data_IF_608771333913
#
_entry.id   IF_608771333913
#
_cell.length_a   1.000
_cell.length_b   1.000
_cell.length_c   1.000
_cell.angle_alpha   90.00
_cell.angle_beta   90.00
_cell.angle_gamma   90.00
#
_symmetry.space_group_name_H-M   'P 1'
#
loop_
_entity.id
_entity.type
_entity.pdbx_description
1 polymer ?
#
# COMPACT_ATOMS: atom_id res chain seq x y z
N UNK A 1 -3.21 1.97 -15.48
CA UNK A 1 -2.90 3.48 -15.13
C UNK A 1 -4.16 3.07 -13.71
N UNK A 2 -4.40 2.80 -12.94
CA UNK A 2 -3.14 3.02 -11.24
C UNK A 2 -4.00 2.79 -10.30
N UNK A 3 -4.11 1.66 -9.73
CA UNK A 3 -4.40 1.73 -7.90
C UNK A 3 -3.34 2.32 -7.74
N UNK A 4 -1.92 2.20 -8.21
CA UNK A 4 -1.12 3.82 -7.66
C UNK A 4 -1.46 5.21 -7.71
N UNK A 5 -2.25 5.53 -8.84
CA UNK A 5 -3.04 6.69 -8.44
C UNK A 5 -4.01 6.84 -7.18
N UNK A 6 -4.64 6.00 -7.22
CA UNK A 6 -5.78 6.22 -5.97
C UNK A 6 -4.59 6.13 -4.73
N UNK A 7 -4.10 5.84 -4.59
CA UNK A 7 -2.86 5.69 -3.64
C UNK A 7 -2.27 7.18 -2.89
N UNK A 8 -1.73 7.34 -4.26
CA UNK A 8 -0.93 8.87 -4.41
C UNK A 8 -1.92 9.83 -4.13
N UNK A 9 -3.41 10.13 -4.89
CA UNK A 9 -3.98 11.14 -4.68
C UNK A 9 -4.92 11.14 -3.18
N UNK A 10 -4.99 9.96 -2.23
CA UNK A 10 -5.14 9.79 -0.83
C UNK A 10 -3.85 10.28 -0.51
N UNK A 11 -2.85 10.30 -0.40
CA UNK A 11 -1.30 10.79 0.24
C UNK A 11 -1.47 12.07 0.29
N UNK A 12 -2.10 12.93 -0.69
CA UNK A 12 -1.89 14.21 -0.96
C UNK A 12 -2.40 15.12 -0.35
N UNK A 13 -4.06 14.54 -0.41
CA UNK A 13 -4.95 15.38 0.51
C UNK A 13 -5.15 15.33 1.92
N UNK A 14 -4.28 14.34 2.82
CA UNK A 14 -4.26 14.04 3.71
C UNK A 14 -2.98 14.98 4.51
N UNK A 15 -2.53 15.57 3.87
CA UNK A 15 -0.92 16.50 3.83
C UNK A 15 -1.40 17.67 4.26
N UNK A 16 -1.06 18.03 5.83
CA UNK A 16 -1.50 19.63 5.92
C UNK A 16 -0.78 20.62 5.31
N UNK A 17 -0.01 20.37 4.91
CA UNK A 17 0.71 21.43 3.73
C UNK A 17 0.57 21.66 2.48
N UNK A 18 -0.60 20.92 2.00
CA UNK A 18 -1.15 20.68 0.19
C UNK A 18 -2.23 21.84 0.21
N UNK A 19 -2.65 22.00 -0.82
CA UNK A 19 -4.06 22.72 -1.55
C UNK A 19 -4.89 21.94 -0.98
N UNK A 20 -4.70 20.34 -0.90
CA UNK A 20 -5.89 19.83 -0.95
C UNK A 20 -6.43 19.59 0.96
N UNK A 21 -5.56 19.98 1.65
CA UNK A 21 -5.35 19.58 3.19
C UNK A 21 -6.62 20.21 3.74
N UNK A 22 -7.68 20.90 3.17
CA UNK A 22 -8.86 20.91 3.73
C UNK A 22 -10.48 19.55 2.70
N UNK A 23 -9.34 19.04 2.10
CA UNK A 23 -10.53 17.87 1.28
C UNK A 23 -11.00 16.60 2.23
N UNK A 24 -11.92 15.87 1.79
CA UNK A 24 -11.73 15.01 2.76
C UNK A 24 -10.90 13.67 1.98
N UNK A 25 -10.10 12.94 2.71
CA UNK A 25 -9.47 11.73 2.22
C UNK A 25 -10.30 10.75 1.86
N UNK A 26 -10.05 9.91 1.06
CA UNK A 26 -10.80 8.69 0.51
C UNK A 26 -10.90 7.77 1.30
N UNK A 27 -11.64 7.06 1.37
CA UNK A 27 -12.54 6.22 2.25
C UNK A 27 -11.54 4.64 2.42
N UNK A 28 -11.51 4.31 3.53
CA UNK A 28 -10.97 2.87 3.15
C UNK A 28 -11.51 1.56 2.29
N UNK A 29 -12.91 1.84 2.36
CA UNK A 29 -13.96 0.93 1.31
C UNK A 29 -14.47 1.65 0.10
N UNK A 30 -14.25 2.72 0.30
CA UNK A 30 -13.82 2.73 -1.61
C UNK A 30 -13.03 2.58 -2.02
N UNK A 31 -11.84 2.70 -1.66
CA UNK A 31 -10.49 1.96 -1.99
C UNK A 31 -10.17 0.70 -2.36
N UNK A 32 -11.11 0.06 -0.88
CA UNK A 32 -11.19 -2.00 -0.84
C UNK A 32 -12.09 -2.17 -2.57
N UNK A 33 -13.32 -1.64 -2.37
CA UNK A 33 -14.07 -2.01 -3.72
C UNK A 33 -13.28 -1.23 -4.82
N UNK A 34 -12.71 -0.51 -5.17
CA UNK A 34 -11.46 -0.29 -6.47
C UNK A 34 -10.76 -0.39 -6.70
N UNK A 35 -10.07 -1.97 -6.15
CA UNK A 35 -8.94 -2.48 -5.68
C UNK A 35 -9.77 -4.14 -6.50
N UNK A 36 -10.72 -4.46 -5.89
CA UNK A 36 -12.12 -5.57 -6.25
C UNK A 36 -12.11 -5.38 -7.66
N UNK A 37 -12.90 -4.17 -7.80
CA UNK A 37 -13.26 -3.88 -9.35
C UNK A 37 -12.18 -4.12 -10.42
N UNK A 38 -10.65 -3.65 -10.07
CA UNK A 38 -9.48 -3.34 -10.93
C UNK A 38 -9.10 -4.75 -10.79
N UNK A 39 -9.05 -6.10 -10.48
CA UNK A 39 -8.60 -7.07 -10.46
C UNK A 39 -10.03 -7.96 -11.28
N UNK A 40 -11.13 -7.95 -10.93
CA UNK A 40 -12.11 -8.33 -11.67
C UNK A 40 -12.04 -7.70 -13.41
N UNK A 41 -11.57 -6.78 -13.85
CA UNK A 41 -11.38 -6.00 -14.83
C UNK A 41 -10.09 -6.78 -16.02
N UNK A 42 -8.95 -6.62 -14.60
CA UNK A 42 -7.71 -6.99 -15.21
C UNK A 42 -6.88 -8.26 -14.20
N UNK A 43 -7.98 -9.46 -14.44
CA UNK A 43 -7.12 -10.54 -13.50
C UNK A 43 -5.86 -10.74 -13.71
N UNK A 44 -5.19 -10.32 -14.36
CA UNK A 44 -3.41 -10.57 -14.52
C UNK A 44 -2.80 -9.11 -13.99
N UNK A 45 -3.22 -7.97 -13.78
CA UNK A 45 -2.28 -7.00 -13.19
C UNK A 45 -2.01 -7.06 -12.07
N UNK A 46 -0.52 -6.28 -11.98
CA UNK A 46 0.35 -6.55 -10.62
C UNK A 46 -0.68 -4.61 -10.33
N UNK A 47 -1.46 -5.35 -8.99
CA UNK A 47 -1.94 -4.24 -8.30
C UNK A 47 -1.62 -4.41 -6.63
N UNK A 48 -0.66 -2.89 -6.25
CA UNK A 48 -0.38 -3.02 -5.29
C UNK A 48 -1.46 -2.71 -4.08
N UNK A 49 -1.02 -3.65 -2.89
CA UNK A 49 -1.45 -2.58 -1.38
C UNK A 49 -0.72 -2.00 -0.94
N UNK A 50 -0.86 -0.53 -1.07
CA UNK A 50 -0.42 0.70 -0.49
C UNK A 50 0.03 0.55 0.77
N UNK A 51 1.08 1.58 0.93
CA UNK A 51 1.52 1.49 2.11
C UNK A 51 0.15 3.52 2.49
N UNK A 52 -0.08 3.29 2.05
CA UNK A 52 -1.51 4.70 2.71
C UNK A 52 -2.69 3.62 2.85
N UNK A 53 -3.42 2.92 2.34
CA UNK A 53 -4.21 2.06 2.67
C UNK A 53 -3.74 1.50 4.38
N UNK A 54 -2.35 1.25 4.35
CA UNK A 54 -2.17 0.60 6.08
C UNK A 54 -2.35 1.58 6.80
N UNK A 55 -1.71 2.97 6.25
CA UNK A 55 -1.74 4.52 7.47
C UNK A 55 -3.15 4.36 7.66
N UNK A 56 -4.62 4.44 6.94
CA UNK A 56 -5.94 4.94 7.07
C UNK A 56 -6.02 3.62 8.29
N UNK A 57 -5.79 2.74 7.99
CA UNK A 57 -6.12 1.18 8.76
C UNK A 57 -5.00 0.09 8.99
N UNK A 58 -4.85 -0.32 10.26
CA UNK A 58 -3.70 -0.90 10.66
C UNK A 58 -3.30 -2.29 9.86
N UNK A 59 -5.02 -2.44 9.78
CA UNK A 59 -5.05 -4.15 8.57
C UNK A 59 -5.72 -3.77 7.09
N UNK A 60 -5.14 -2.36 7.06
CA UNK A 60 -5.67 -2.15 5.77
C UNK A 60 -4.90 -2.62 4.31
N UNK A 61 -3.60 -3.34 4.28
CA UNK A 61 -2.97 -3.99 3.57
C UNK A 61 -3.41 -5.44 3.41
N UNK A 62 -3.56 -6.14 4.66
CA UNK A 62 -4.49 -7.81 4.27
C UNK A 62 -5.50 -7.48 3.47
N UNK A 63 -6.50 -6.58 4.06
CA UNK A 63 -7.70 -5.91 3.38
C UNK A 63 -7.60 -5.83 1.91
N UNK A 64 -6.67 -4.91 1.65
CA UNK A 64 -6.39 -5.22 0.24
C UNK A 64 -6.42 -5.98 -0.64
N UNK A 65 -5.49 -6.76 -0.26
CA UNK A 65 -5.12 -8.76 -0.57
C UNK A 65 -5.88 -9.01 -0.40
N UNK A 66 -6.86 -9.42 0.51
CA UNK A 66 -8.09 -10.25 0.53
C UNK A 66 -9.06 -9.46 -1.07
N UNK A 67 -9.32 -8.10 -1.20
CA UNK A 67 -9.97 -7.75 -2.17
C UNK A 67 -9.41 -7.39 -3.66
N UNK A 68 -7.97 -8.44 -3.62
CA UNK A 68 -7.28 -8.51 -5.32
C UNK A 68 -6.15 -7.59 -5.12
N UNK A 69 -5.71 -7.43 -4.57
CA UNK A 69 -4.13 -6.95 -4.23
C UNK A 69 -3.39 -7.70 -4.31
N UNK A 70 -2.11 -7.69 -5.16
CA UNK A 70 -1.53 -8.80 -5.02
C UNK A 70 0.43 -8.71 -5.31
N UNK A 71 0.51 -7.22 -4.38
CA UNK A 71 1.63 -6.66 -4.30
C UNK A 71 2.43 -6.19 -3.55
N UNK A 72 3.19 -6.17 -2.39
CA UNK A 72 3.54 -5.77 -1.34
C UNK A 72 4.98 -4.68 -1.23
N UNK A 73 5.04 -3.90 -0.64
CA UNK A 73 6.45 -2.86 -0.74
C UNK A 73 6.47 -2.96 -0.06
N UNK A 74 7.98 -3.37 1.00
CA UNK A 74 8.51 -3.16 2.16
C UNK A 74 9.26 -1.78 2.36
N UNK A 75 9.27 -1.45 2.97
CA UNK A 75 10.13 0.15 3.15
C UNK A 75 11.73 -0.32 3.39
N UNK A 76 12.46 -0.35 2.15
CA UNK A 76 13.93 -1.11 1.81
C UNK A 76 15.22 0.47 2.47
N UNK A 77 14.18 1.87 2.58
CA UNK A 77 15.24 3.03 2.78
C UNK A 77 16.07 2.53 3.68
N UNK A 78 17.48 3.44 4.02
CA UNK A 78 17.83 3.13 5.37
C UNK A 78 16.99 4.26 6.20
N UNK A 79 17.24 3.78 7.78
CA UNK A 79 16.43 4.57 8.46
C UNK A 79 17.26 6.08 8.70
N UNK A 80 17.98 6.56 8.63
CA UNK A 80 18.61 7.52 8.90
C UNK A 80 18.12 8.64 8.04
N UNK A 81 18.07 8.63 6.62
CA UNK A 81 17.37 8.77 5.36
C UNK A 81 15.59 8.94 5.35
N UNK A 82 14.73 8.18 5.69
CA UNK A 82 13.66 7.83 6.26
C UNK A 82 12.85 9.40 6.26
N UNK A 83 13.40 9.93 7.41
CA UNK A 83 12.39 11.61 7.53
C UNK A 83 12.56 12.47 6.20
N UNK A 84 13.70 12.30 5.11
CA UNK A 84 13.12 13.10 4.02
C UNK A 84 12.52 12.48 2.94
N UNK A 85 11.81 11.51 3.20
CA UNK A 85 10.93 10.88 2.34
C UNK A 85 9.24 10.99 3.16
N UNK A 86 9.07 11.96 4.25
CA UNK A 86 7.72 11.77 4.48
C UNK A 86 7.12 12.57 4.09
N UNK A 87 5.82 11.71 2.78
CA UNK A 87 5.72 12.10 1.82
C UNK A 87 4.18 12.60 2.04
N UNK A 88 3.30 11.85 3.20
CA UNK A 88 1.95 12.17 3.76
C UNK A 88 2.29 12.23 5.21
N UNK A 89 1.29 12.37 5.68
CA UNK A 89 1.23 12.44 7.77
C UNK A 89 0.86 11.45 8.08
N UNK A 90 1.85 11.11 8.93
CA UNK A 90 1.13 9.57 9.70
C UNK A 90 2.06 8.32 9.48
N UNK A 91 2.79 8.45 7.88
CA UNK A 91 3.33 7.20 7.41
C UNK A 91 4.06 6.17 8.47
N UNK A 92 3.44 5.03 8.02
CA UNK A 92 3.96 3.69 8.69
C UNK A 92 5.48 3.32 8.25
N UNK A 93 6.02 2.27 9.10
CA UNK A 93 6.96 2.06 8.95
C UNK A 93 8.57 3.10 8.66
N UNK A 94 8.28 4.20 9.63
CA UNK A 94 9.37 5.24 9.57
C UNK A 94 10.70 4.75 10.81
N UNK A 95 10.15 3.99 11.84
CA UNK A 95 11.66 3.69 12.19
C UNK A 95 11.91 2.11 12.41
N UNK A 96 12.22 1.38 11.52
CA UNK A 96 12.04 -0.16 11.78
C UNK A 96 12.84 -0.11 10.20
N UNK A 97 13.94 -1.02 11.00
CA UNK A 97 14.91 -1.34 9.50
C UNK A 97 14.15 -2.44 8.91
N UNK A 98 14.91 -2.01 7.45
CA UNK A 98 14.14 -2.53 5.91
C UNK A 98 14.01 -4.51 6.48
N UNK A 99 14.85 -4.96 7.22
CA UNK A 99 14.60 -6.51 7.63
C UNK A 99 13.62 -6.75 8.55
N UNK A 100 13.57 -6.04 9.47
CA UNK A 100 12.33 -6.22 10.37
C UNK A 100 11.02 -5.38 9.35
N UNK A 101 11.28 -4.24 9.19
CA UNK A 101 9.59 -4.50 7.86
C UNK A 101 9.59 -5.85 7.04
N UNK A 102 10.69 -5.66 6.67
CA UNK A 102 10.00 -7.01 5.78
C UNK A 102 9.57 -8.68 6.76
N UNK A 103 9.95 -8.77 7.77
CA UNK A 103 9.78 -9.83 8.44
C UNK A 103 8.43 -9.63 8.87
N UNK A 104 8.14 -8.02 9.37
CA UNK A 104 6.76 -8.13 10.39
C UNK A 104 5.42 -8.09 9.09
N UNK A 105 6.17 -7.91 7.81
CA UNK A 105 4.79 -7.53 6.80
C UNK A 105 5.06 -9.38 6.17
N UNK A 106 5.70 -10.26 6.05
CA UNK A 106 5.66 -11.33 6.03
C UNK A 106 4.82 -12.33 6.84
N UNK A 107 4.95 -11.68 8.39
CA UNK A 107 4.09 -12.45 9.30
C UNK A 107 2.71 -12.23 8.99
N UNK A 108 2.56 -10.76 8.48
CA UNK A 108 0.78 -9.91 8.43
C UNK A 108 0.59 -11.24 7.53
N UNK A 109 1.20 -11.09 6.07
CA UNK A 109 0.35 -11.61 4.76
C UNK A 109 0.51 -12.96 5.21
N UNK A 110 1.15 -13.89 5.82
CA UNK A 110 0.82 -15.12 6.25
C UNK A 110 -0.07 -15.57 7.11
N UNK A 111 -0.33 -14.60 7.84
CA UNK A 111 -1.73 -14.35 9.00
C UNK A 111 -3.00 -14.47 8.22
N UNK A 112 -3.57 -14.13 7.18
CA UNK A 112 -4.35 -14.62 6.03
C UNK A 112 -4.47 -15.22 5.12
N UNK A 113 -3.61 -16.38 5.26
CA UNK A 113 -3.21 -17.84 4.78
C UNK A 113 -2.43 -16.88 3.26
N UNK A 114 -1.80 -15.90 3.17
CA UNK A 114 -1.21 -15.82 1.34
C UNK A 114 0.77 -15.94 1.90
N UNK A 115 1.72 -15.51 0.80
CA UNK A 115 2.86 -15.96 1.08
C UNK A 115 3.35 -14.90 0.55
N UNK A 116 4.60 -14.05 0.38
CA UNK A 116 5.51 -13.15 -0.43
C UNK A 116 6.20 -13.94 -0.67
N UNK A 117 6.26 -14.05 -2.01
CA UNK A 117 7.54 -14.07 -3.34
C UNK A 117 7.91 -13.11 -3.64
N UNK A 118 9.35 -13.55 -3.63
CA UNK A 118 9.89 -12.56 -4.55
C UNK A 118 10.38 -12.51 -5.98
N UNK A 119 9.42 -12.01 -6.53
CA UNK A 119 9.60 -12.05 -8.17
C UNK A 119 9.86 -10.80 -8.75
N UNK A 120 10.42 -11.08 -10.07
CA UNK A 120 10.68 -9.38 -10.94
C UNK A 120 9.24 -8.57 -11.46
N UNK A 121 7.97 -9.76 -11.06
CA UNK A 121 7.17 -9.15 -11.09
C UNK A 121 6.47 -8.63 -12.52
N UNK A 122 6.84 -8.78 -13.58
CA UNK A 122 6.90 -9.34 -14.96
C UNK A 122 5.25 -9.48 -15.30
N UNK A 123 4.55 -8.57 -15.72
CA UNK A 123 2.88 -9.06 -16.60
C UNK A 123 2.95 -10.93 -17.38
N UNK A 124 1.70 -11.31 -16.64
CA UNK A 124 1.72 -12.73 -17.80
C UNK A 124 0.64 -12.82 -18.04
N UNK A 125 1.09 -12.82 -19.42
CA UNK A 125 -0.30 -13.84 -20.46
C UNK A 125 -0.74 -14.94 -20.14
N UNK A 126 -1.88 -15.47 -19.24
CA UNK A 126 -2.58 -16.71 -18.98
C UNK A 126 -2.99 -17.45 -20.30
#
# INVERSE_FOLDING_TARGET
ISACLVGSEMCIRDSKDTVFAKETGGSLDLTLNLVAMLRLMNPNAMIPATTAVGTIDPRGREKAILSGANVVMPNLSPVSVRKNYMLYDNKLCTGDEAAECRKCLDARIRSIGYEIVTDRGDYREF
#
